data_IF_059857972043
#
_entry.id   IF_059857972043
#
_cell.length_a   1.000
_cell.length_b   1.000
_cell.length_c   1.000
_cell.angle_alpha   90.00
_cell.angle_beta   90.00
_cell.angle_gamma   90.00
#
_symmetry.space_group_name_H-M   'P 1'
#
loop_
_entity.id
_entity.type
_entity.pdbx_description
1 polymer ?
#
# COMPACT_ATOMS: atom_id res chain seq x y z
N UNK A 1 3.85 -16.33 -20.97
CA UNK A 1 2.87 -16.99 -20.87
C UNK A 1 3.34 -18.95 -21.62
N UNK A 2 4.12 -19.17 -21.97
CA UNK A 2 5.20 -20.48 -22.49
C UNK A 2 5.15 -20.88 -21.51
N UNK A 3 5.84 -20.58 -20.37
CA UNK A 3 5.44 -21.50 -19.15
C UNK A 3 4.44 -21.92 -18.33
N UNK A 4 2.95 -21.51 -18.36
CA UNK A 4 1.80 -21.70 -18.50
C UNK A 4 1.35 -22.77 -19.55
N UNK A 5 2.01 -22.93 -20.35
CA UNK A 5 1.76 -23.95 -21.41
C UNK A 5 2.69 -25.67 -21.85
N UNK A 6 3.23 -25.21 -20.86
CA UNK A 6 4.45 -26.51 -20.66
C UNK A 6 3.46 -27.46 -19.70
N UNK A 7 3.61 -29.01 -19.63
CA UNK A 7 3.29 -30.11 -18.79
C UNK A 7 3.86 -29.64 -17.28
N UNK A 8 2.67 -29.67 -16.29
CA UNK A 8 3.20 -29.29 -15.19
C UNK A 8 3.99 -30.19 -14.12
N UNK A 9 4.65 -31.24 -14.73
CA UNK A 9 5.87 -32.02 -14.41
C UNK A 9 7.12 -31.41 -15.05
N UNK A 10 7.27 -30.53 -15.81
CA UNK A 10 8.07 -29.75 -16.47
C UNK A 10 7.87 -28.69 -16.75
N UNK A 11 7.58 -27.77 -15.80
CA UNK A 11 7.82 -26.01 -16.06
C UNK A 11 7.40 -25.67 -13.97
N UNK A 12 7.94 -24.60 -13.84
CA UNK A 12 7.94 -24.13 -12.14
C UNK A 12 6.35 -23.97 -11.82
N UNK A 13 6.54 -23.86 -10.50
CA UNK A 13 5.50 -23.68 -9.92
C UNK A 13 4.99 -22.37 -10.15
N UNK A 14 3.68 -22.15 -10.79
CA UNK A 14 2.90 -21.03 -11.26
C UNK A 14 2.01 -20.40 -10.41
N UNK A 15 2.55 -19.47 -9.43
CA UNK A 15 1.74 -18.68 -8.58
C UNK A 15 1.23 -17.34 -9.22
N UNK A 16 0.01 -16.90 -8.86
CA UNK A 16 -0.29 -15.59 -9.31
C UNK A 16 -0.98 -15.18 -8.18
N UNK A 17 -0.61 -13.41 -7.77
CA UNK A 17 -1.82 -12.63 -7.35
C UNK A 17 -2.72 -11.82 -7.73
N UNK A 18 -3.68 -11.16 -7.40
CA UNK A 18 -4.47 -10.37 -8.29
C UNK A 18 -4.72 -8.92 -7.36
N UNK A 19 -4.52 -7.68 -7.65
CA UNK A 19 -5.07 -6.35 -7.12
C UNK A 19 -6.86 -6.61 -7.16
N UNK A 20 -7.27 -5.65 -5.88
CA UNK A 20 -8.14 -5.53 -5.90
C UNK A 20 -8.89 -4.58 -6.96
N UNK A 21 -7.81 -3.42 -7.60
CA UNK A 21 -8.53 -2.82 -8.85
C UNK A 21 -8.58 -3.63 -9.76
N UNK A 22 -8.24 -4.85 -9.98
CA UNK A 22 -8.00 -5.91 -11.20
C UNK A 22 -9.44 -6.39 -11.05
N UNK A 23 -9.38 -7.22 -10.19
CA UNK A 23 -11.14 -7.64 -9.63
C UNK A 23 -12.44 -7.16 -10.20
N UNK A 24 -12.36 -5.54 -9.60
CA UNK A 24 -13.54 -4.50 -10.12
C UNK A 24 -13.89 -4.27 -11.62
N UNK A 25 -12.46 -4.01 -12.21
CA UNK A 25 -12.65 -3.51 -13.58
C UNK A 25 -12.45 -4.84 -14.56
N UNK A 26 -12.27 -6.40 -14.40
CA UNK A 26 -12.08 -7.20 -15.17
C UNK A 26 -13.13 -7.85 -15.69
N UNK A 27 -14.46 -7.11 -15.21
CA UNK A 27 -15.66 -7.36 -16.04
C UNK A 27 -16.10 -6.46 -17.35
N UNK A 28 -15.50 -5.90 -17.01
CA UNK A 28 -15.01 -4.94 -18.39
C UNK A 28 -14.90 -4.98 -19.90
N UNK A 29 -13.36 -6.56 -19.69
CA UNK A 29 -12.77 -6.62 -20.71
C UNK A 29 -14.01 -7.43 -21.55
N UNK A 30 -15.39 -8.01 -20.65
CA UNK A 30 -16.15 -8.77 -21.40
C UNK A 30 -17.55 -7.81 -21.72
N UNK A 31 -17.59 -6.47 -21.75
CA UNK A 31 -18.64 -5.63 -22.14
C UNK A 31 -19.45 -5.72 -20.91
N UNK A 32 -19.14 -6.05 -19.42
CA UNK A 32 -19.67 -5.83 -18.82
C UNK A 32 -19.67 -4.38 -17.89
N UNK A 33 -20.47 -4.44 -16.79
CA UNK A 33 -20.37 -3.01 -15.37
C UNK A 33 -19.01 -3.71 -14.58
N UNK A 34 -18.33 -2.76 -13.96
CA UNK A 34 -17.23 -2.94 -12.72
C UNK A 34 -17.82 -3.85 -11.85
N UNK A 35 -17.36 -4.86 -11.49
CA UNK A 35 -17.83 -5.57 -10.13
C UNK A 35 -18.90 -6.56 -10.72
N UNK A 36 -19.05 -6.67 -12.01
CA UNK A 36 -20.26 -7.37 -12.21
C UNK A 36 -19.77 -9.35 -12.40
N UNK A 37 -18.43 -9.51 -12.06
CA UNK A 37 -17.58 -10.68 -11.91
C UNK A 37 -17.52 -10.89 -10.55
N UNK A 38 -17.40 -11.85 -10.25
CA UNK A 38 -17.46 -12.23 -8.35
C UNK A 38 -15.63 -12.83 -8.36
N UNK A 39 -15.07 -12.28 -7.02
CA UNK A 39 -14.08 -12.95 -7.14
C UNK A 39 -13.48 -14.33 -7.32
N UNK A 40 -14.74 -15.35 -6.57
CA UNK A 40 -14.09 -16.26 -7.10
C UNK A 40 -14.26 -16.85 -8.53
N UNK A 41 -15.16 -16.27 -9.43
CA UNK A 41 -15.03 -16.47 -10.52
C UNK A 41 -13.60 -16.02 -11.12
N UNK A 42 -12.83 -14.94 -10.76
CA UNK A 42 -11.78 -14.66 -11.57
C UNK A 42 -10.80 -15.95 -10.98
N UNK A 43 -10.60 -16.02 -9.52
CA UNK A 43 -9.84 -17.11 -9.33
C UNK A 43 -9.98 -18.54 -9.92
N UNK A 44 -10.83 -18.65 -10.23
CA UNK A 44 -11.53 -19.87 -11.30
C UNK A 44 -10.80 -19.80 -12.49
N UNK A 45 -10.89 -18.23 -13.39
CA UNK A 45 -10.12 -18.58 -14.35
C UNK A 45 -8.59 -18.57 -14.45
N UNK A 46 -8.22 -18.03 -13.67
CA UNK A 46 -6.74 -18.29 -13.07
C UNK A 46 -6.23 -19.28 -13.35
N UNK A 47 -6.96 -20.55 -12.36
CA UNK A 47 -6.87 -22.07 -12.64
C UNK A 47 -7.07 -22.55 -13.88
N UNK A 48 -7.96 -22.32 -14.50
CA UNK A 48 -8.41 -22.47 -16.11
C UNK A 48 -6.87 -22.15 -16.45
N UNK A 49 -6.31 -20.77 -16.87
CA UNK A 49 -5.12 -20.71 -17.24
C UNK A 49 -3.65 -21.68 -16.70
N UNK A 50 -4.30 -21.88 -15.62
CA UNK A 50 -3.02 -23.02 -15.43
C UNK A 50 -2.34 -22.43 -14.25
N UNK A 51 -2.61 -21.55 -13.26
CA UNK A 51 -2.47 -21.42 -12.11
C UNK A 51 -2.07 -22.60 -10.97
N UNK A 52 -1.70 -22.70 -10.42
CA UNK A 52 -0.93 -23.43 -9.30
C UNK A 52 -1.90 -22.98 -7.95
N UNK A 53 -1.32 -21.80 -7.70
CA UNK A 53 -1.73 -20.97 -6.54
C UNK A 53 -2.61 -19.72 -7.16
N UNK A 54 -3.51 -19.49 -6.36
CA UNK A 54 -4.10 -17.84 -6.61
C UNK A 54 -4.18 -17.60 -5.46
N UNK A 55 -3.81 -16.04 -5.03
CA UNK A 55 -3.32 -15.60 -4.04
C UNK A 55 -4.43 -13.93 -3.91
N UNK A 56 -4.76 -12.96 -3.09
CA UNK A 56 -5.44 -11.90 -3.39
C UNK A 56 -3.82 -10.78 -2.69
N UNK A 57 -4.01 -10.15 -3.32
CA UNK A 57 -2.74 -8.96 -3.11
C UNK A 57 -3.13 -8.44 -1.90
N UNK A 58 -4.37 -8.23 -1.10
CA UNK A 58 -5.24 -7.65 -0.39
C UNK A 58 -4.47 -8.53 1.07
N UNK A 59 -3.61 -9.80 1.35
CA UNK A 59 -2.85 -10.01 1.81
C UNK A 59 -1.52 -9.20 2.51
N UNK A 60 -0.62 -9.15 0.90
CA UNK A 60 0.14 -8.39 0.95
C UNK A 60 -0.10 -6.88 1.35
N UNK A 61 -1.49 -6.44 1.34
CA UNK A 61 -1.84 -4.67 1.57
C UNK A 61 -1.61 -4.39 3.05
N UNK A 62 -2.20 -5.88 3.63
CA UNK A 62 -2.39 -6.25 4.95
C UNK A 62 -1.00 -5.90 5.82
N UNK A 63 0.34 -6.29 5.32
CA UNK A 63 1.07 -6.59 6.16
C UNK A 63 2.18 -4.78 5.55
N UNK A 64 1.64 -4.69 4.89
CA UNK A 64 1.77 -3.09 4.11
C UNK A 64 1.18 -2.30 5.03
N UNK A 65 0.02 -2.40 5.79
CA UNK A 65 -0.91 -1.56 6.54
C UNK A 65 0.06 -1.67 8.05
N UNK A 66 0.34 -2.61 8.18
CA UNK A 66 0.96 -3.18 9.50
C UNK A 66 2.41 -2.81 9.83
N UNK A 67 3.02 -3.08 8.67
CA UNK A 67 4.70 -2.30 8.35
C UNK A 67 4.78 -0.02 8.57
N UNK A 68 3.02 0.06 7.57
CA UNK A 68 4.15 1.69 7.16
C UNK A 68 3.20 2.17 8.45
N UNK A 69 1.57 1.84 9.00
CA UNK A 69 0.92 1.96 10.23
C UNK A 69 2.03 2.14 11.90
N UNK A 70 3.19 1.06 11.75
CA UNK A 70 3.78 0.95 12.87
C UNK A 70 5.17 2.18 12.57
N UNK A 71 5.86 1.94 10.95
CA UNK A 71 6.50 3.45 10.93
C UNK A 71 6.20 4.12 11.27
N UNK A 72 4.71 4.72 10.81
CA UNK A 72 4.15 6.33 11.22
C UNK A 72 4.57 6.43 12.95
N UNK A 73 3.57 5.54 13.55
CA UNK A 73 3.95 5.74 15.04
C UNK A 73 5.60 5.53 15.09
N UNK A 74 6.29 4.81 14.69
CA UNK A 74 7.79 4.89 15.02
C UNK A 74 8.88 6.66 14.91
N UNK A 75 8.43 7.09 14.32
CA UNK A 75 8.42 8.44 13.93
C UNK A 75 8.02 9.90 14.18
N UNK A 76 6.25 9.64 14.68
CA UNK A 76 5.85 10.09 15.80
C UNK A 76 6.78 10.28 16.69
N UNK A 77 6.69 9.04 17.82
CA UNK A 77 7.25 9.03 19.10
C UNK A 77 8.78 8.99 18.58
N UNK A 78 9.64 9.15 17.95
CA UNK A 78 11.10 9.76 18.21
C UNK A 78 10.89 11.31 17.97
N UNK A 79 9.72 12.28 17.49
CA UNK A 79 10.05 13.03 17.18
C UNK A 79 8.76 13.86 18.37
N UNK A 80 7.88 13.47 19.49
CA UNK A 80 7.48 13.79 20.38
C UNK A 80 8.76 13.68 21.46
N UNK A 81 9.39 12.26 21.29
CA UNK A 81 11.29 12.63 22.38
C UNK A 81 11.95 13.38 22.17
N UNK A 82 11.82 14.31 21.11
CA UNK A 82 12.77 15.09 20.35
C UNK A 82 13.98 14.44 20.86
N UNK A 83 14.03 13.29 20.19
CA UNK A 83 15.02 12.60 19.75
C UNK A 83 15.01 11.67 18.06
N UNK A 84 14.73 12.43 16.87
CA UNK A 84 14.61 12.61 15.96
C UNK A 84 15.42 11.48 15.05
N UNK A 85 15.57 10.76 14.71
CA UNK A 85 16.67 9.81 13.53
C UNK A 85 16.50 10.67 12.42
N UNK A 86 17.94 11.21 11.88
CA UNK A 86 17.56 11.79 10.89
C UNK A 86 17.58 11.31 9.12
N UNK A 87 17.73 9.93 9.71
CA UNK A 87 16.65 9.40 8.28
C UNK A 87 15.58 9.19 8.18
N UNK A 88 14.67 8.97 9.62
CA UNK A 88 13.50 8.87 9.40
C UNK A 88 12.66 10.33 9.86
N UNK A 89 12.74 11.60 9.23
CA UNK A 89 11.81 12.47 9.36
C UNK A 89 10.63 12.62 9.61
N UNK A 90 9.93 13.47 9.83
CA UNK A 90 8.57 13.95 9.22
C UNK A 90 8.36 15.29 8.54
N UNK A 91 7.44 15.23 7.41
CA UNK A 91 6.60 14.30 7.04
C UNK A 91 6.98 13.32 6.68
N UNK A 92 5.98 12.44 6.53
CA UNK A 92 5.86 11.19 6.41
C UNK A 92 5.18 10.32 4.82
N UNK A 93 6.14 10.48 3.61
CA UNK A 93 5.61 9.83 2.49
C UNK A 93 4.97 8.53 2.15
N UNK A 94 3.82 7.88 1.43
CA UNK A 94 3.85 6.62 1.83
C UNK A 94 4.67 6.33 -0.01
N UNK A 95 4.50 4.87 0.00
CA UNK A 95 5.71 4.65 -1.05
C UNK A 95 4.78 3.37 -2.39
N UNK A 96 4.15 3.09 -1.58
CA UNK A 96 3.27 2.00 -3.26
C UNK A 96 3.55 2.47 -4.38
N UNK A 97 3.73 3.72 -4.91
CA UNK A 97 3.11 4.37 -5.96
C UNK A 97 4.18 4.32 -6.98
N UNK A 98 5.10 3.43 -8.11
CA UNK A 98 5.92 3.14 -8.24
C UNK A 98 6.21 4.39 -9.24
N UNK A 99 5.47 5.30 -10.13
CA UNK A 99 5.27 6.62 -10.73
C UNK A 99 5.88 7.75 -9.61
N UNK A 100 5.39 7.88 -8.22
CA UNK A 100 5.89 8.52 -7.49
C UNK A 100 7.54 8.53 -6.87
N UNK A 101 7.82 6.98 -6.66
CA UNK A 101 9.15 6.46 -6.17
C UNK A 101 9.90 7.10 -7.13
N UNK A 102 9.62 7.09 -8.65
CA UNK A 102 10.37 7.37 -9.94
C UNK A 102 10.72 9.08 -10.29
N UNK A 103 9.82 9.64 -9.65
CA UNK A 103 9.78 11.31 -9.67
C UNK A 103 10.59 11.45 -8.51
N UNK A 104 10.72 10.68 -7.00
CA UNK A 104 11.29 11.20 -6.10
C UNK A 104 12.76 10.89 -6.43
N UNK A 105 13.33 9.78 -6.36
CA UNK A 105 14.55 9.47 -6.79
C UNK A 105 15.09 10.48 -7.69
N UNK A 106 14.34 10.59 -9.02
CA UNK A 106 15.23 11.45 -10.23
C UNK A 106 15.07 13.04 -10.02
N UNK A 107 14.00 13.74 -9.14
CA UNK A 107 13.92 14.87 -9.49
C UNK A 107 13.76 15.54 -7.81
N UNK A 108 13.63 14.43 -6.78
CA UNK A 108 13.44 15.25 -5.19
C UNK A 108 14.29 14.32 -4.50
N UNK A 109 15.61 13.99 -5.13
CA UNK A 109 16.10 12.65 -4.09
C UNK A 109 16.62 13.54 -2.24
N UNK A 110 16.63 14.52 -2.21
CA UNK A 110 16.87 15.59 -0.97
C UNK A 110 15.48 15.03 -0.22
N UNK A 111 14.05 14.40 -1.34
CA UNK A 111 13.32 13.86 0.09
C UNK A 111 12.99 12.59 -0.11
N UNK A 112 14.25 11.69 -0.12
CA UNK A 112 14.34 9.99 0.42
C UNK A 112 14.21 9.83 1.57
N UNK A 113 15.11 10.12 3.04
CA UNK A 113 14.46 9.94 4.33
C UNK A 113 12.75 10.30 4.57
N UNK A 114 12.05 11.26 3.83
CA UNK A 114 10.88 11.54 4.13
C UNK A 114 9.58 10.33 3.59
N UNK A 115 10.31 9.80 2.91
CA UNK A 115 9.15 8.47 2.23
C UNK A 115 9.89 7.11 3.26
N UNK A 116 8.54 6.64 3.93
CA UNK A 116 8.29 5.01 4.10
C UNK A 116 8.95 4.20 3.39
N UNK A 117 10.28 3.45 4.16
CA UNK A 117 10.38 2.04 3.87
C UNK A 117 10.07 1.34 3.28
N UNK A 118 8.72 1.11 3.53
CA UNK A 118 8.12 -0.11 3.57
C UNK A 118 7.97 -0.59 1.99
N UNK A 119 7.99 -1.64 1.33
CA UNK A 119 7.31 -2.39 0.55
C UNK A 119 6.61 -2.05 0.08
N UNK A 120 5.70 -2.21 -1.33
CA UNK A 120 4.44 -2.41 -1.83
C UNK A 120 3.72 -3.67 -1.25
N UNK A 121 2.53 -3.87 -1.55
CA UNK A 121 1.39 -5.22 -1.55
C UNK A 121 2.12 -5.92 -2.16
N UNK A 122 2.10 -5.75 -3.63
CA UNK A 122 2.82 -7.14 -4.40
C UNK A 122 3.97 -7.52 -4.09
N UNK A 123 4.89 -6.57 -3.70
CA UNK A 123 6.42 -7.24 -3.21
C UNK A 123 6.57 -7.64 -1.94
N UNK A 124 6.01 -7.53 -0.82
CA UNK A 124 5.33 -8.24 0.31
C UNK A 124 4.77 -9.77 0.26
N UNK A 125 3.83 -9.33 -0.79
CA UNK A 125 3.65 -11.02 -1.15
C UNK A 125 4.20 -11.52 -2.02
N UNK A 126 4.93 -11.05 -2.75
CA UNK A 126 6.31 -11.55 -3.47
C UNK A 126 7.59 -12.13 -2.69
N UNK A 127 7.98 -11.40 -1.29
CA UNK A 127 8.88 -11.99 -1.22
C UNK A 127 7.86 -13.54 -0.05
N UNK A 128 6.81 -12.84 0.76
CA UNK A 128 6.41 -14.06 1.93
C UNK A 128 6.18 -14.99 0.75
N UNK A 129 5.70 -15.28 -0.14
CA UNK A 129 5.70 -16.43 -1.52
C UNK A 129 7.03 -17.31 -1.59
N UNK A 130 8.08 -16.19 -1.66
CA UNK A 130 9.42 -16.53 -1.96
C UNK A 130 10.25 -17.15 -0.98
N UNK A 131 10.11 -16.94 0.17
CA UNK A 131 10.60 -17.36 1.40
C UNK A 131 9.67 -18.13 2.49
N UNK A 132 8.57 -17.51 3.58
CA UNK A 132 7.50 -18.12 3.95
C UNK A 132 6.92 -19.39 3.31
N UNK A 133 5.85 -18.92 2.23
CA UNK A 133 5.76 -20.25 1.61
C UNK A 133 6.74 -21.21 1.19
N UNK A 134 7.54 -21.37 0.39
CA UNK A 134 8.16 -21.58 -0.06
C UNK A 134 8.88 -22.52 1.40
N UNK A 135 9.29 -22.11 2.48
CA UNK A 135 10.08 -23.21 3.17
C UNK A 135 8.78 -24.01 4.05
N UNK A 136 7.50 -23.09 4.45
CA UNK A 136 6.90 -23.96 4.78
C UNK A 136 5.90 -25.27 3.72
N UNK A 137 6.30 -24.85 2.09
CA UNK A 137 5.70 -26.28 1.24
C UNK A 137 6.82 -27.07 1.25
N UNK A 138 8.19 -26.97 1.70
CA UNK A 138 9.87 -27.63 1.08
C UNK A 138 9.95 -27.62 -0.05
N UNK A 139 9.39 -26.59 -0.86
CA UNK A 139 9.90 -25.96 -2.65
C UNK A 139 10.75 -25.28 -2.18
N UNK A 140 11.44 -25.03 -3.31
CA UNK A 140 12.79 -24.03 -3.65
C UNK A 140 12.03 -22.84 -4.28
N UNK A 141 12.65 -21.70 -3.78
CA UNK A 141 12.29 -20.64 -3.92
C UNK A 141 12.71 -20.41 -6.16
N UNK A 142 13.17 -21.03 -6.57
CA UNK A 142 13.91 -21.27 -7.62
C UNK A 142 12.98 -21.82 -8.55
N UNK A 143 12.04 -22.79 -7.84
CA UNK A 143 11.03 -23.19 -8.68
C UNK A 143 10.03 -22.68 -8.90
N UNK A 144 9.68 -21.41 -8.08
CA UNK A 144 8.37 -20.96 -7.88
C UNK A 144 8.76 -19.42 -9.36
N UNK A 145 7.27 -19.71 -10.13
CA UNK A 145 7.40 -18.33 -10.67
C UNK A 145 6.02 -17.39 -10.37
N UNK A 146 6.24 -15.89 -9.93
CA UNK A 146 5.05 -15.91 -9.34
C UNK A 146 4.87 -14.13 -10.07
N UNK A 147 3.51 -13.97 -10.56
CA UNK A 147 3.06 -13.16 -11.54
C UNK A 147 2.01 -12.64 -10.52
N UNK A 148 1.96 -11.20 -10.51
CA UNK A 148 1.03 -10.06 -10.28
C UNK A 148 0.51 -9.85 -11.36
N UNK A 149 -1.22 -9.63 -11.30
CA UNK A 149 -1.72 -9.39 -11.79
C UNK A 149 -2.31 -8.11 -11.85
N UNK A 150 -1.79 -6.63 -12.18
CA UNK A 150 -2.12 -5.51 -11.49
C UNK A 150 -2.74 -4.39 -12.77
N UNK A 151 -3.29 -3.21 -12.21
CA UNK A 151 -3.85 -2.17 -12.80
C UNK A 151 -2.89 -1.23 -13.22
N UNK A 152 -1.71 -1.42 -13.05
CA UNK A 152 -0.62 -0.65 -13.39
C UNK A 152 0.33 -0.97 -14.17
N UNK A 153 0.90 -0.11 -15.42
CA UNK A 153 1.91 -0.44 -16.11
C UNK A 153 2.82 -0.23 -15.59
N UNK A 154 3.63 0.28 -14.23
CA UNK A 154 4.71 0.60 -14.12
C UNK A 154 5.12 -0.19 -13.00
N UNK A 155 3.88 -1.37 -12.65
CA UNK A 155 4.44 -2.25 -11.39
C UNK A 155 5.24 -3.28 -11.71
N UNK A 156 5.71 -3.65 -13.30
CA UNK A 156 7.24 -4.09 -13.86
C UNK A 156 8.20 -3.86 -13.51
N UNK A 157 8.17 -2.40 -13.39
CA UNK A 157 9.48 -1.69 -13.13
C UNK A 157 10.06 -1.42 -11.97
N UNK A 158 8.69 -2.07 -10.76
CA UNK A 158 8.74 -1.71 -9.58
C UNK A 158 9.73 -3.31 -9.12
N UNK A 159 8.92 -4.61 -9.59
CA UNK A 159 9.48 -5.37 -9.38
C UNK A 159 10.92 -5.59 -9.98
N UNK A 160 11.29 -5.10 -11.40
CA UNK A 160 12.40 -5.27 -11.84
C UNK A 160 13.45 -4.70 -10.93
N UNK A 161 13.43 -3.72 -9.53
CA UNK A 161 14.21 -3.27 -8.47
C UNK A 161 15.65 -4.39 -8.70
N UNK A 162 16.74 -4.47 -8.33
CA UNK A 162 17.64 -5.46 -8.57
C UNK A 162 18.05 -6.18 -7.31
N UNK A 163 17.57 -5.20 -5.87
CA UNK A 163 17.62 -6.01 -4.60
C UNK A 163 16.20 -6.85 -4.51
N UNK A 164 15.19 -7.05 -5.17
CA UNK A 164 14.30 -7.35 -4.96
C UNK A 164 14.35 -9.09 -5.41
N UNK A 165 14.70 -9.85 -4.38
CA UNK A 165 15.37 -11.26 -4.51
C UNK A 165 15.39 -12.22 -2.92
N UNK A 166 14.53 -11.97 -2.37
CA UNK A 166 14.53 -12.58 -1.25
C UNK A 166 14.45 -13.99 -1.04
N UNK A 167 14.00 -14.43 -1.87
CA UNK A 167 14.33 -15.85 -2.34
C UNK A 167 15.43 -16.28 -2.63
N UNK A 168 16.52 -15.85 -2.92
CA UNK A 168 18.37 -15.84 -2.98
C UNK A 168 18.94 -15.27 -4.01
N UNK A 169 19.83 -15.09 -4.35
CA UNK A 169 20.64 -14.32 -5.48
C UNK A 169 19.90 -15.17 -6.71
N UNK A 170 19.21 -13.96 -7.67
CA UNK A 170 18.99 -14.20 -9.17
C UNK A 170 17.11 -14.74 -9.12
N UNK A 171 17.14 -15.47 -7.68
CA UNK A 171 15.09 -15.14 -7.25
C UNK A 171 14.63 -14.23 -7.29
N UNK A 172 13.68 -13.66 -8.33
CA UNK A 172 12.87 -12.15 -7.93
C UNK A 172 12.21 -12.91 -7.31
N UNK A 173 11.20 -11.56 -6.48
CA UNK A 173 10.07 -11.86 -5.17
C UNK A 173 8.80 -12.17 -6.40
N UNK A 174 8.41 -11.07 -7.25
CA UNK A 174 8.03 -11.28 -8.36
C UNK A 174 8.61 -11.41 -9.92
N UNK A 175 8.17 -12.33 -10.46
CA UNK A 175 8.88 -12.00 -11.75
C UNK A 175 8.18 -11.70 -12.88
N UNK A 176 7.03 -11.04 -12.77
CA UNK A 176 6.27 -11.18 -14.07
C UNK A 176 4.65 -10.07 -13.47
N UNK A 177 4.49 -8.74 -14.53
CA UNK A 177 3.28 -8.27 -13.89
C UNK A 177 3.04 -8.49 -15.12
N UNK A 178 1.07 -8.37 -15.27
CA UNK A 178 0.50 -8.80 -15.99
C UNK A 178 -0.98 -7.68 -15.70
N UNK A 179 -1.01 -6.81 -16.99
CA UNK A 179 -2.52 -6.24 -16.86
C UNK A 179 -3.70 -6.27 -16.60
N UNK A 180 -4.79 -5.43 -16.50
CA UNK A 180 -5.93 -6.11 -16.16
C UNK A 180 -6.49 -6.36 -17.49
N UNK A 181 -6.25 -5.44 -18.49
CA UNK A 181 -6.37 -5.50 -20.04
C UNK A 181 -5.81 -7.00 -20.81
N UNK A 182 -4.57 -7.04 -20.38
CA UNK A 182 -3.41 -8.19 -20.61
C UNK A 182 -4.72 -9.26 -20.41
N UNK A 183 -4.49 -9.74 -19.11
CA UNK A 183 -5.12 -10.48 -18.52
C UNK A 183 -6.83 -11.41 -19.42
N UNK A 184 -7.54 -9.66 -19.55
CA UNK A 184 -8.77 -9.89 -20.13
C UNK A 184 -8.77 -10.10 -21.57
N UNK A 185 -7.37 -9.85 -22.42
CA UNK A 185 -6.63 -10.06 -23.70
C UNK A 185 -6.91 -12.04 -24.03
N UNK A 186 -6.09 -11.99 -22.44
CA UNK A 186 -5.62 -13.71 -22.84
C UNK A 186 -6.93 -14.34 -22.34
N UNK A 187 -7.93 -14.19 -21.78
CA UNK A 187 -9.36 -15.22 -21.01
C UNK A 187 -9.51 -15.28 -22.22
N UNK A 188 -9.96 -14.17 -23.14
CA UNK A 188 -10.81 -14.31 -24.45
C UNK A 188 -10.06 -14.85 -25.22
N UNK A 189 -8.87 -15.12 -25.98
CA UNK A 189 -7.86 -15.94 -26.72
C UNK A 189 -7.86 -17.47 -26.74
N UNK A 190 -8.28 -17.97 -24.91
CA UNK A 190 -8.14 -18.84 -24.71
C UNK A 190 -9.84 -19.56 -24.06
N UNK A 191 -10.85 -18.65 -24.85
CA UNK A 191 -12.08 -19.14 -24.89
C UNK A 191 -12.27 -19.05 -23.56
N UNK A 192 -12.21 -19.01 -22.58
CA UNK A 192 -12.34 -18.93 -20.89
C UNK A 192 -13.40 -17.24 -20.71
N UNK A 193 -14.85 -17.55 -20.60
CA UNK A 193 -15.75 -16.76 -20.34
C UNK A 193 -15.83 -16.51 -18.87
N UNK A 194 -15.42 -15.43 -18.00
CA UNK A 194 -15.59 -15.15 -16.77
C UNK A 194 -16.47 -15.52 -16.21
N UNK A 195 -17.79 -14.25 -17.12
CA UNK A 195 -19.02 -14.14 -16.12
C UNK A 195 -19.76 -15.83 -15.81
N UNK A 196 -19.49 -16.28 -16.78
CA UNK A 196 -19.98 -18.16 -16.94
C UNK A 196 -19.14 -18.92 -15.82
N UNK A 197 -18.20 -18.56 -15.56
CA UNK A 197 -17.34 -19.56 -14.45
C UNK A 197 -18.02 -19.80 -13.38
N UNK A 198 -17.84 -20.98 -12.65
CA UNK A 198 -18.33 -21.60 -10.98
C UNK A 198 -17.56 -20.05 -10.06
N UNK A 199 -17.85 -20.26 -9.57
CA UNK A 199 -17.09 -20.43 -7.89
C UNK A 199 -15.54 -20.99 -8.33
N UNK A 200 -14.75 -19.98 -8.19
CA UNK A 200 -13.53 -20.69 -7.40
C UNK A 200 -13.10 -20.70 -5.95
N UNK A 201 -12.24 -20.86 -5.69
CA UNK A 201 -11.41 -19.98 -4.40
C UNK A 201 -9.96 -19.44 -4.40
N UNK A 202 -9.71 -19.19 -3.34
CA UNK A 202 -7.93 -18.18 -3.06
C UNK A 202 -7.36 -19.13 -2.13
N UNK A 203 -6.01 -19.38 -2.45
CA UNK A 203 -4.98 -20.38 -1.78
C UNK A 203 -4.66 -20.11 -0.47
N UNK A 204 -4.66 -20.77 0.50
CA UNK A 204 -4.31 -20.46 1.73
C UNK A 204 -2.84 -20.85 2.18
N UNK A 205 -1.75 -20.39 3.11
CA UNK A 205 -2.44 -19.65 4.17
C UNK A 205 -2.22 -18.14 3.87
N UNK A 206 -2.23 -17.63 2.29
CA UNK A 206 -1.68 -16.53 2.08
C UNK A 206 -2.91 -16.12 1.25
N UNK A 207 -4.14 -16.84 1.29
CA UNK A 207 -5.22 -16.78 0.34
C UNK A 207 -6.16 -15.53 -0.12
N UNK A 208 -6.62 -14.78 1.19
CA UNK A 208 -7.32 -13.93 1.47
C UNK A 208 -6.73 -12.89 2.51
N UNK A 209 -6.68 -11.48 1.98
CA UNK A 209 -6.10 -10.62 3.40
C UNK A 209 -7.36 -10.23 3.71
N UNK A 210 -7.42 -8.96 4.64
CA UNK A 210 -8.63 -8.36 4.93
C UNK A 210 -9.19 -7.06 4.27
N UNK A 211 -10.44 -7.07 5.00
CA UNK A 211 -10.95 -5.97 3.96
C UNK A 211 -10.48 -4.34 4.21
N UNK A 212 -9.25 -4.23 5.05
CA UNK A 212 -8.49 -2.96 5.04
C UNK A 212 -7.80 -2.92 3.79
N UNK A 213 -7.66 -3.89 3.20
CA UNK A 213 -6.65 -3.42 2.06
C UNK A 213 -7.15 -3.22 0.34
N UNK A 214 -8.87 -3.69 1.27
CA UNK A 214 -9.55 -3.49 -0.51
C UNK A 214 -9.90 -2.21 -1.13
N UNK A 215 -9.52 -1.31 0.35
CA UNK A 215 -9.23 0.45 -0.05
C UNK A 215 -8.29 0.59 -0.81
N UNK A 216 -7.01 -0.12 -0.84
CA UNK A 216 -5.69 0.45 -1.50
C UNK A 216 -5.81 0.78 -3.14
N UNK A 217 -7.33 0.11 -3.60
CA UNK A 217 -7.17 0.69 -5.25
C UNK A 217 -7.98 1.88 -5.76
N UNK A 218 -7.89 2.66 -3.84
CA UNK A 218 -8.72 3.86 -3.90
C UNK A 218 -7.97 4.79 -3.82
N UNK A 219 -8.43 6.03 -4.49
CA UNK A 219 -7.45 7.35 -3.87
C UNK A 219 -7.85 7.59 -2.04
N UNK A 220 -6.36 7.74 -1.13
CA UNK A 220 -6.34 7.65 0.10
C UNK A 220 -6.93 6.58 0.96
N UNK A 221 -6.52 5.36 -0.06
CA UNK A 221 -7.13 4.00 0.34
C UNK A 221 -5.88 3.19 1.08
N UNK A 222 -4.01 3.25 1.27
CA UNK A 222 -3.82 2.87 1.59
C UNK A 222 -2.68 3.65 2.79
N UNK A 223 -3.25 5.18 2.75
CA UNK A 223 -3.04 5.78 3.89
C UNK A 223 -4.00 5.85 4.52
N UNK A 224 -5.46 5.44 4.48
CA UNK A 224 -6.54 5.65 5.50
C UNK A 224 -6.40 4.04 6.53
N UNK A 225 -5.91 3.27 5.40
CA UNK A 225 -5.80 2.06 6.57
C UNK A 225 -4.35 2.19 7.25
N UNK A 226 -3.12 2.61 6.83
CA UNK A 226 -2.11 2.84 7.59
C UNK A 226 -2.90 3.59 8.93
N UNK A 227 -3.17 4.37 8.67
CA UNK A 227 -3.80 5.91 9.78
C UNK A 227 -4.23 4.99 10.26
N UNK A 228 -5.70 4.02 10.14
CA UNK A 228 -6.33 3.40 11.01
C UNK A 228 -5.68 2.84 12.28
N UNK A 229 -4.66 1.97 11.46
CA UNK A 229 -3.83 1.30 12.41
C UNK A 229 -3.31 2.48 13.59
N UNK A 230 -2.46 3.21 12.91
CA UNK A 230 -1.61 4.26 13.88
C UNK A 230 -2.52 4.48 14.82
N UNK A 231 -3.86 4.88 14.31
CA UNK A 231 -4.67 5.68 15.52
C UNK A 231 -5.10 4.52 16.42
N UNK A 232 -5.48 3.91 15.95
CA UNK A 232 -6.38 2.79 16.79
C UNK A 232 -5.22 1.99 18.10
N UNK A 233 -3.92 1.94 17.62
CA UNK A 233 -2.94 1.88 18.49
C UNK A 233 -2.60 2.87 19.75
N UNK A 234 -2.39 3.75 19.29
CA UNK A 234 -2.25 5.16 19.77
C UNK A 234 -3.20 5.54 20.61
N UNK A 235 -4.56 5.42 20.43
CA UNK A 235 -5.76 6.09 20.84
C UNK A 235 -6.92 4.80 21.35
N UNK A 236 -6.48 3.39 21.32
CA UNK A 236 -7.29 2.76 21.74
C UNK A 236 -9.07 3.18 21.41
N UNK A 237 -9.64 3.61 20.64
CA UNK A 237 -10.12 4.09 19.54
C UNK A 237 -10.88 3.80 18.51
N UNK A 238 -11.80 3.30 18.10
CA UNK A 238 -11.73 2.76 16.44
C UNK A 238 -11.80 4.37 15.46
N UNK A 239 -10.97 4.35 14.44
CA UNK A 239 -10.88 5.47 13.31
C UNK A 239 -12.02 5.07 12.06
N UNK A 240 -13.21 5.61 12.21
CA UNK A 240 -14.52 5.70 11.27
C UNK A 240 -13.44 5.90 9.71
N UNK A 241 -14.46 5.92 8.50
CA UNK A 241 -14.08 5.97 7.01
C UNK A 241 -13.90 8.05 6.59
N UNK A 242 -12.52 8.10 7.05
CA UNK A 242 -12.03 9.40 6.28
C UNK A 242 -12.97 9.67 5.61
N UNK A 243 -13.14 10.97 5.69
CA UNK A 243 -13.83 12.21 4.57
C UNK A 243 -12.69 13.15 4.12
N UNK A 244 -12.25 12.98 2.76
CA UNK A 244 -11.24 13.74 2.57
C UNK A 244 -11.84 14.89 1.75
N UNK A 245 -11.89 15.98 2.00
CA UNK A 245 -11.89 17.31 1.67
C UNK A 245 -10.97 17.78 -0.02
N UNK A 246 -11.63 18.29 -1.15
CA UNK A 246 -10.74 19.55 -1.47
C UNK A 246 -9.63 20.47 -1.18
N UNK A 247 -8.81 20.45 -1.60
CA UNK A 247 -7.90 21.69 -1.14
C UNK A 247 -8.07 22.71 -1.71
N UNK A 248 -8.71 23.71 -1.36
CA UNK A 248 -8.75 25.13 -2.23
C UNK A 248 -7.45 25.86 -3.07
N UNK A 249 -7.50 25.90 -4.11
CA UNK A 249 -6.61 25.97 -4.98
C UNK A 249 -5.30 25.35 -5.59
N UNK A 250 -5.32 24.01 -4.94
CA UNK A 250 -4.66 22.72 -4.90
C UNK A 250 -5.67 21.65 -5.90
N UNK A 251 -5.10 21.91 -7.49
CA UNK A 251 -6.07 20.95 -8.05
C UNK A 251 -5.65 19.12 -7.60
N UNK A 252 -6.29 18.37 -7.57
CA UNK A 252 -5.96 17.05 -7.46
C UNK A 252 -5.17 16.54 -6.08
N UNK A 253 -5.31 17.82 -5.21
CA UNK A 253 -4.97 17.25 -3.55
C UNK A 253 -6.27 17.50 -3.10
N UNK A 254 -6.27 16.32 -1.79
CA UNK A 254 -7.13 16.42 -0.59
C UNK A 254 -6.39 15.85 0.53
N UNK A 255 -7.28 16.64 1.67
CA UNK A 255 -6.95 16.85 2.87
C UNK A 255 -8.03 16.29 4.10
N UNK A 256 -7.37 15.63 5.38
CA UNK A 256 -8.05 15.57 6.29
C UNK A 256 -7.25 15.85 7.28
N UNK A 257 -8.10 15.93 8.59
CA UNK A 257 -7.19 16.15 9.75
C UNK A 257 -7.89 15.02 10.94
N UNK A 258 -6.79 14.68 11.78
CA UNK A 258 -7.12 13.71 12.41
C UNK A 258 -6.76 14.11 13.99
N UNK A 259 -7.83 13.85 15.14
CA UNK A 259 -7.71 14.27 15.99
C UNK A 259 -7.44 13.21 17.00
N UNK A 260 -5.98 13.19 17.70
CA UNK A 260 -5.48 11.57 18.58
C UNK A 260 -5.36 11.91 19.71
N UNK A 261 -6.15 11.39 20.41
CA UNK A 261 -6.06 11.69 22.17
C UNK A 261 -5.61 9.98 22.46
N UNK A 262 -4.27 10.32 22.93
CA UNK A 262 -4.11 8.85 23.67
C UNK A 262 -4.67 8.80 25.10
N UNK A 263 -4.83 7.24 25.69
CA UNK A 263 -5.59 6.98 26.61
C UNK A 263 -4.41 7.68 27.86
N UNK A 264 -4.55 7.84 29.03
CA UNK A 264 -4.33 8.45 29.99
C UNK A 264 -3.03 6.96 30.41
N UNK A 265 -2.31 7.51 30.76
CA UNK A 265 -1.37 6.70 31.56
C UNK A 265 -0.28 5.74 30.52
N UNK A 266 -1.03 5.74 29.35
CA UNK A 266 -0.04 5.75 28.22
C UNK A 266 1.55 6.41 28.09
N UNK A 267 2.40 5.85 27.43
CA UNK A 267 3.60 6.33 27.00
C UNK A 267 3.29 7.53 26.02
N UNK A 268 1.97 7.36 24.75
CA UNK A 268 2.34 8.29 24.08
C UNK A 268 1.43 9.37 24.55
N UNK A 269 0.64 9.47 25.67
CA UNK A 269 0.32 10.58 26.62
C UNK A 269 1.14 11.44 27.37
N UNK A 270 2.05 10.75 27.79
CA UNK A 270 3.48 11.41 28.60
C UNK A 270 4.00 12.02 27.65
N UNK A 271 4.33 11.25 26.39
CA UNK A 271 4.85 12.02 25.30
C UNK A 271 4.57 13.22 24.51
N UNK A 272 3.21 13.27 24.49
CA UNK A 272 1.90 14.28 24.16
C UNK A 272 2.13 15.65 24.94
N UNK A 273 1.84 14.98 26.16
CA UNK A 273 2.17 15.92 27.14
C UNK A 273 3.27 16.53 27.65
N UNK A 274 4.46 16.24 27.41
CA UNK A 274 5.69 16.84 27.93
C UNK A 274 5.87 17.71 26.55
N UNK A 275 5.79 16.92 25.10
CA UNK A 275 6.06 18.06 24.21
C UNK A 275 5.11 19.45 24.24
N UNK A 276 3.71 19.27 24.70
CA UNK A 276 2.72 20.29 25.19
C UNK A 276 3.29 21.79 26.01
N UNK A 277 3.91 20.87 26.72
CA UNK A 277 4.95 22.20 28.00
C UNK A 277 6.24 22.90 27.48
N UNK A 278 7.33 21.81 26.41
CA UNK A 278 8.21 22.05 25.87
C UNK A 278 7.88 22.98 24.68
N UNK A 279 6.75 23.00 23.93
CA UNK A 279 6.39 24.00 23.16
C UNK A 279 5.95 25.46 23.23
N UNK A 280 5.63 25.56 24.93
CA UNK A 280 5.83 26.89 25.35
C UNK A 280 7.16 27.34 25.54
N UNK A 281 7.87 26.99 25.43
CA UNK A 281 9.28 27.07 25.97
C UNK A 281 10.08 26.91 24.64
N UNK A 282 10.03 26.74 23.10
CA UNK A 282 11.01 26.57 22.37
C UNK A 282 10.70 26.92 20.64
N UNK A 283 10.26 28.06 20.44
CA UNK A 283 9.95 28.32 18.95
C UNK A 283 11.47 28.07 18.33
N UNK A 284 12.49 27.38 18.93
CA UNK A 284 14.05 27.94 17.90
C UNK A 284 14.70 26.47 17.32
N UNK A 285 14.43 24.77 17.60
CA UNK A 285 14.89 23.90 17.57
C UNK A 285 14.49 23.92 15.89
N UNK A 286 15.24 24.25 14.98
CA UNK A 286 14.46 23.76 13.81
C UNK A 286 15.36 22.62 13.31
N UNK A 287 14.23 21.77 13.29
CA UNK A 287 14.75 20.50 12.15
C UNK A 287 15.91 20.74 10.82
N UNK A 288 16.37 19.90 10.37
CA UNK A 288 17.28 20.45 9.71
C UNK A 288 16.64 19.23 8.57
N UNK A 289 16.55 19.79 6.78
CA UNK A 289 16.50 19.04 6.36
C UNK A 289 15.29 19.70 4.91
N UNK A 290 15.07 18.96 3.88
CA UNK A 290 14.60 19.76 2.82
C UNK A 290 12.96 20.38 2.65
N UNK A 291 12.06 19.77 4.04
CA UNK A 291 10.66 19.75 4.59
C UNK A 291 11.01 20.14 6.24
N UNK A 292 10.83 21.40 6.47
CA UNK A 292 10.61 21.58 7.52
C UNK A 292 9.54 21.33 8.70
N UNK A 293 9.49 20.40 9.32
CA UNK A 293 8.29 19.98 10.49
C UNK A 293 8.27 21.04 11.48
N UNK A 294 7.40 21.52 11.78
CA UNK A 294 6.41 22.51 12.57
C UNK A 294 6.10 22.13 14.14
N UNK A 295 6.80 20.68 14.90
CA UNK A 295 7.04 20.37 15.98
C UNK A 295 5.21 19.43 16.15
N UNK A 296 4.09 19.28 14.72
CA UNK A 296 3.01 18.92 14.97
C UNK A 296 1.78 19.69 15.57
N UNK A 297 0.67 19.50 15.44
CA UNK A 297 -0.55 20.36 15.55
C UNK A 297 -1.04 19.88 17.07
N UNK A 298 -0.67 20.36 18.17
CA UNK A 298 -0.99 19.97 19.92
C UNK A 298 -2.68 20.38 19.89
N UNK A 299 -3.16 20.05 20.84
CA UNK A 299 -4.23 20.81 21.09
C UNK A 299 -4.65 20.25 22.78
N UNK A 300 -5.99 20.72 23.34
CA UNK A 300 -6.06 20.25 24.65
C UNK A 300 -7.75 19.56 24.39
N UNK A 301 -8.40 18.56 24.48
CA UNK A 301 -9.41 18.53 24.53
C UNK A 301 -10.21 18.98 25.49
N UNK A 302 -11.52 18.69 25.56
CA UNK A 302 -12.49 19.67 26.35
C UNK A 302 -12.55 18.62 27.72
N UNK A 303 -12.20 16.97 28.21
CA UNK A 303 -11.74 16.73 29.32
C UNK A 303 -10.59 17.33 29.74
N UNK A 304 -9.59 18.14 29.29
CA UNK A 304 -8.37 18.25 29.77
C UNK A 304 -7.06 17.49 29.16
N UNK A 305 -7.90 16.35 28.55
CA UNK A 305 -6.97 15.74 27.73
C UNK A 305 -5.73 16.18 26.34
N UNK A 306 -4.14 16.18 26.88
CA UNK A 306 -3.67 16.40 25.41
C UNK A 306 -3.47 15.31 24.15
N UNK A 307 -4.08 15.95 23.24
CA UNK A 307 -3.59 15.74 21.89
C UNK A 307 -3.26 15.92 21.09
N UNK A 308 -3.05 15.16 19.62
CA UNK A 308 -1.88 15.92 19.05
C UNK A 308 -3.20 15.82 17.37
N UNK A 309 -3.28 16.43 16.89
CA UNK A 309 -3.75 16.60 15.02
C UNK A 309 -2.65 16.03 14.44
N UNK A 310 -2.88 14.77 13.71
CA UNK A 310 -2.27 14.64 12.45
C UNK A 310 -2.94 15.03 11.22
N UNK A 311 -2.16 16.16 10.72
CA UNK A 311 -2.36 16.74 9.04
C UNK A 311 -2.00 15.84 8.00
N UNK A 312 -3.18 15.69 7.07
CA UNK A 312 -2.95 14.20 6.17
C UNK A 312 -3.26 15.20 4.81
N UNK A 313 -2.84 14.51 3.95
CA UNK A 313 -2.80 14.64 2.15
C UNK A 313 -2.81 13.35 1.28
N UNK A 314 -3.60 14.04 0.40
CA UNK A 314 -3.40 12.92 -0.47
C UNK A 314 -3.15 13.62 -1.80
N UNK A 315 -2.47 13.49 -2.60
CA UNK A 315 -2.17 14.09 -4.13
C UNK A 315 -2.23 13.19 -4.97
N UNK A 316 -3.52 13.40 -5.75
CA UNK A 316 -3.53 12.35 -7.64
C UNK A 316 -2.80 13.14 -8.76
N UNK A 317 -2.23 12.40 -9.14
CA UNK A 317 -0.93 13.00 -10.31
C UNK A 317 -0.04 13.60 -10.09
N UNK A 318 1.36 13.14 -10.94
CA UNK A 318 2.49 13.55 -10.79
C UNK A 318 2.77 14.93 -11.05
N UNK A 319 2.02 15.48 -11.70
CA UNK A 319 2.11 17.51 -11.72
C UNK A 319 1.53 18.18 -11.14
N UNK A 320 0.18 17.25 -9.68
CA UNK A 320 -0.31 18.34 -8.92
C UNK A 320 0.72 17.97 -7.56
N UNK A 321 1.20 17.04 -7.62
CA UNK A 321 2.54 16.04 -6.57
C UNK A 321 3.69 17.42 -6.32
N UNK A 322 4.07 17.70 -7.69
CA UNK A 322 4.99 18.66 -7.63
C UNK A 322 4.87 19.87 -7.20
N UNK A 323 3.55 20.44 -6.84
CA UNK A 323 2.61 21.56 -6.96
C UNK A 323 3.19 21.74 -5.27
N UNK A 324 2.54 20.26 -4.68
CA UNK A 324 1.99 20.30 -3.16
C UNK A 324 3.71 20.03 -2.67
N UNK A 325 4.16 19.65 -3.32
CA UNK A 325 5.74 19.01 -2.69
C UNK A 325 6.55 20.74 -2.60
N UNK A 326 6.47 21.61 -3.98
CA UNK A 326 6.67 23.09 -3.81
C UNK A 326 6.42 24.01 -2.39
N UNK A 327 4.78 23.84 -2.13
CA UNK A 327 4.32 24.37 -1.16
C UNK A 327 4.63 23.92 -0.04
N UNK A 328 5.04 22.51 0.43
CA UNK A 328 5.61 21.72 1.72
C UNK A 328 6.60 22.75 1.43
N UNK A 329 7.67 22.49 0.73
CA UNK A 329 9.12 23.49 0.85
C UNK A 329 9.12 24.73 0.95
N UNK A 330 8.54 25.40 0.62
CA UNK A 330 7.98 26.90 1.10
C UNK A 330 7.55 27.07 2.51
N UNK A 331 6.86 26.14 3.17
CA UNK A 331 6.28 26.42 4.27
C UNK A 331 5.02 26.74 4.10
N UNK A 332 4.21 26.99 2.94
CA UNK A 332 2.87 27.45 2.56
C UNK A 332 1.66 26.25 3.16
N UNK A 333 1.92 25.33 2.76
CA UNK A 333 1.18 23.96 3.62
C UNK A 333 1.99 23.06 4.26
N UNK A 334 0.90 22.67 5.41
CA UNK A 334 1.58 21.40 6.50
C UNK A 334 1.01 20.44 6.40
N UNK A 335 1.56 19.34 6.28
CA UNK A 335 1.39 18.01 6.61
C UNK A 335 2.38 17.23 7.45
N UNK A 336 1.56 15.80 8.32
CA UNK A 336 2.75 15.22 8.64
C UNK A 336 2.46 13.72 7.96
N UNK A 337 1.35 13.23 7.34
CA UNK A 337 1.23 11.87 6.50
C UNK A 337 0.69 12.53 4.77
N UNK A 338 1.40 11.84 3.51
CA UNK A 338 1.15 12.02 2.72
C UNK A 338 1.26 10.96 1.56
N UNK A 339 0.22 10.88 1.05
CA UNK A 339 -0.14 10.21 -0.11
C UNK A 339 0.06 10.19 -1.28
N UNK A 340 0.92 9.99 -2.24
CA UNK A 340 0.95 10.35 -3.63
C UNK A 340 1.02 9.09 -4.23
N UNK A 341 -0.18 9.49 -5.89
CA UNK A 341 -0.95 8.53 -6.52
C UNK A 341 -0.02 9.27 -7.98
N UNK A 342 0.64 8.59 -8.64
CA UNK A 342 0.61 8.96 -10.16
C UNK A 342 -0.56 9.14 -11.00
N UNK A 343 -1.42 8.53 -10.86
CA UNK A 343 -2.68 8.44 -11.57
C UNK A 343 -4.02 9.20 -10.88
N UNK A 344 -4.19 9.75 -11.74
CA UNK A 344 -5.63 11.17 -11.63
C UNK A 344 -6.65 10.70 -10.41
N UNK A 345 -7.60 9.24 -10.71
CA UNK A 345 -8.45 8.79 -9.93
C UNK A 345 -7.66 7.11 -9.09
N UNK A 346 -6.44 7.57 -8.58
CA UNK A 346 -5.75 6.26 -8.26
C UNK A 346 -5.23 4.70 -9.08
N UNK A 347 -5.55 4.18 -8.15
CA UNK A 347 -5.13 2.54 -9.24
C UNK A 347 -6.30 2.40 -9.80
N UNK A 348 -7.70 2.37 -9.54
CA UNK A 348 -8.78 2.24 -10.36
C UNK A 348 -8.78 2.89 -11.86
N UNK A 349 -7.81 3.73 -11.81
CA UNK A 349 -7.48 4.72 -13.22
C UNK A 349 -6.02 4.49 -13.72
N UNK A 350 -5.44 3.25 -12.95
CA UNK A 350 -4.38 2.86 -13.48
C UNK A 350 -4.50 2.71 -15.27
N UNK A 351 -3.34 2.94 -15.40
CA UNK A 351 -2.82 3.01 -17.29
C UNK A 351 -2.78 1.42 -17.68
N UNK A 352 -2.94 0.17 -17.12
CA UNK A 352 -3.42 -1.30 -17.42
C UNK A 352 -4.96 -1.62 -17.49
N UNK A 353 -5.91 -0.42 -16.70
CA UNK A 353 -6.70 -0.66 -17.15
C UNK A 353 -7.87 -0.78 -18.33
N UNK A 354 -9.06 -1.73 -18.14
CA UNK A 354 -9.71 -1.48 -19.62
C UNK A 354 -10.26 -0.18 -19.81
N UNK A 355 -10.22 0.28 -21.36
CA UNK A 355 -10.69 1.56 -21.64
C UNK A 355 -12.13 1.94 -21.77
N UNK A 356 -12.74 2.86 -21.43
CA UNK A 356 -14.18 2.92 -21.36
C UNK A 356 -14.53 4.02 -22.14
N UNK A 357 -15.49 4.65 -22.44
CA UNK A 357 -16.20 6.29 -23.43
C UNK A 357 -17.08 6.24 -21.67
N UNK A 358 -17.31 5.89 -21.00
CA UNK A 358 -18.13 6.23 -19.69
C UNK A 358 -17.10 7.38 -19.11
N UNK A 359 -16.94 8.68 -18.90
CA UNK A 359 -16.19 9.44 -18.10
C UNK A 359 -16.64 9.32 -16.61
N UNK A 360 -17.09 8.46 -16.15
CA UNK A 360 -17.72 7.93 -14.96
C UNK A 360 -17.32 6.51 -14.40
N UNK A 361 -16.40 6.26 -15.18
CA UNK A 361 -15.94 4.57 -15.42
C UNK A 361 -15.11 4.37 -13.44
N UNK A 362 -14.20 5.38 -13.08
CA UNK A 362 -13.27 5.37 -12.31
C UNK A 362 -14.09 5.52 -10.97
N UNK A 363 -15.40 6.25 -10.71
CA UNK A 363 -16.27 6.37 -9.79
C UNK A 363 -17.15 5.05 -9.69
N UNK A 364 -17.47 4.56 -10.71
CA UNK A 364 -18.35 3.21 -10.53
C UNK A 364 -17.20 2.02 -10.29
N UNK A 365 -16.11 1.78 -10.73
CA UNK A 365 -14.88 0.92 -9.88
C UNK A 365 -14.84 1.55 -8.59
N UNK A 366 -14.46 2.33 -8.19
CA UNK A 366 -14.08 3.33 -6.75
C UNK A 366 -15.39 2.96 -5.75
N UNK A 367 -16.39 2.98 -6.21
CA UNK A 367 -17.68 3.03 -5.32
C UNK A 367 -17.84 0.89 -5.75
N UNK A 368 -17.78 -0.04 -6.63
CA UNK A 368 -17.37 -1.20 -5.84
C UNK A 368 -16.37 -1.60 -5.59
N UNK A 369 -15.40 -0.96 -5.21
CA UNK A 369 -14.53 -1.30 -3.96
C UNK A 369 -14.78 -1.20 -2.87
N UNK A 370 -15.43 0.15 -2.04
CA UNK A 370 -15.96 0.56 -0.73
C UNK A 370 -17.10 -0.48 -0.73
N UNK A 371 -18.05 -0.82 -1.45
CA UNK A 371 -18.98 -1.86 -1.32
C UNK A 371 -17.92 -3.05 -0.91
N UNK A 372 -17.07 -3.57 -1.26
CA UNK A 372 -16.15 -4.69 -1.02
C UNK A 372 -15.90 -4.47 0.34
N UNK A 373 -14.98 -3.52 0.69
CA UNK A 373 -14.57 -2.67 1.72
C UNK A 373 -15.97 -3.09 3.13
N UNK A 374 -16.89 -2.72 2.57
CA UNK A 374 -18.21 -2.07 4.11
C UNK A 374 -18.72 -4.00 4.35
N UNK A 375 -18.42 -4.64 3.40
CA UNK A 375 -19.05 -5.74 3.15
C UNK A 375 -18.09 -6.86 3.84
N UNK A 376 -16.85 -6.71 4.06
CA UNK A 376 -15.90 -7.51 4.51
C UNK A 376 -16.31 -8.43 6.18
N UNK A 377 -16.03 -9.38 6.50
CA UNK A 377 -15.83 -9.53 7.76
C UNK A 377 -15.06 -9.24 9.03
N UNK A 378 -13.37 -8.72 8.06
CA UNK A 378 -12.62 -7.99 8.86
C UNK A 378 -12.28 -7.11 8.79
N UNK A 379 -11.93 -6.04 9.06
CA UNK A 379 -11.60 -4.75 8.39
C UNK A 379 -10.26 -4.08 8.88
N UNK A 380 -9.74 -4.77 9.73
CA UNK A 380 -8.53 -4.17 10.36
C UNK A 380 -7.52 -5.50 10.10
N UNK A 381 -6.39 -5.04 9.23
CA UNK A 381 -4.84 -6.21 9.36
C UNK A 381 -4.78 -6.95 10.80
N UNK A 382 -4.64 -5.90 11.39
CA UNK A 382 -4.29 -6.46 13.00
C UNK A 382 -5.12 -7.52 13.85
N UNK A 383 -6.39 -7.22 12.88
CA UNK A 383 -7.32 -8.60 13.56
C UNK A 383 -7.54 -9.71 12.15
N UNK A 384 -6.52 -9.51 11.51
CA UNK A 384 -6.62 -10.36 10.43
C UNK A 384 -6.08 -12.01 10.69
N UNK A 385 -6.47 -13.07 10.99
CA UNK A 385 -5.29 -14.15 12.24
C UNK A 385 -4.06 -14.73 11.18
N UNK A 386 -4.80 -14.59 9.50
CA UNK A 386 -3.38 -15.13 8.68
C UNK A 386 -2.33 -13.60 9.22
N UNK A 387 -2.26 -12.68 8.97
CA UNK A 387 -1.10 -12.18 8.80
C UNK A 387 -1.01 -12.09 10.77
N UNK A 388 -1.85 -12.18 11.53
CA UNK A 388 -0.85 -11.97 13.06
C UNK A 388 -0.33 -13.93 13.15
N UNK A 389 -0.60 -14.65 12.54
CA UNK A 389 0.09 -16.14 12.34
C UNK A 389 1.52 -15.71 11.57
N UNK A 390 1.70 -15.09 10.39
CA UNK A 390 2.76 -14.85 9.67
C UNK A 390 3.89 -13.47 10.68
N UNK A 391 3.16 -12.86 11.58
CA UNK A 391 3.74 -11.98 12.30
C UNK A 391 4.66 -13.09 13.32
N UNK A 392 3.43 -13.74 13.81
CA UNK A 392 3.76 -14.52 15.42
C UNK A 392 4.96 -15.70 15.12
N UNK A 393 4.73 -16.55 13.62
CA UNK A 393 5.13 -18.16 13.58
C UNK A 393 6.76 -17.34 12.79
N UNK A 394 6.73 -16.00 11.72
CA UNK A 394 7.92 -16.02 10.71
C UNK A 394 8.56 -14.63 10.95
N UNK A 395 7.26 -13.85 11.08
CA UNK A 395 8.55 -12.35 11.20
C UNK A 395 8.90 -11.88 12.15
N UNK A 396 8.27 -12.02 13.38
CA UNK A 396 8.16 -11.14 14.49
C UNK A 396 7.38 -10.46 14.80
N UNK A 397 7.92 -8.83 15.24
CA UNK A 397 6.81 -8.01 15.18
C UNK A 397 6.99 -6.96 13.59
N UNK A 398 6.25 -6.06 13.59
CA UNK A 398 6.09 -5.11 12.87
C UNK A 398 7.48 -4.07 12.71
N UNK A 399 8.35 -3.74 11.91
CA UNK A 399 9.26 -2.60 12.17
C UNK A 399 10.36 -3.51 12.56
N UNK A 400 10.24 -4.82 12.87
CA UNK A 400 11.63 -5.58 13.77
C UNK A 400 12.20 -6.24 12.78
N UNK A 401 13.92 -6.72 13.10
CA UNK A 401 14.30 -6.76 12.18
C UNK A 401 14.38 -7.33 11.07
N UNK A 402 13.91 -8.61 10.97
CA UNK A 402 13.38 -9.62 10.10
C UNK A 402 12.36 -9.15 9.49
N UNK A 403 11.30 -8.25 9.73
CA UNK A 403 9.95 -7.61 8.69
C UNK A 403 11.17 -6.44 7.72
N UNK A 404 11.87 -5.69 8.08
CA UNK A 404 12.65 -5.17 8.00
C UNK A 404 13.40 -5.68 6.27
N UNK A 405 14.18 -6.67 6.66
CA UNK A 405 15.11 -7.45 5.69
C UNK A 405 14.07 -7.82 4.53
N UNK A 406 12.89 -8.04 5.19
CA UNK A 406 11.68 -8.83 4.19
C UNK A 406 10.72 -7.98 2.98
N UNK A 407 10.21 -6.61 4.45
CA UNK A 407 9.13 -6.08 3.66
C UNK A 407 9.53 -4.60 3.50
N UNK A 408 10.57 -4.27 3.85
CA UNK A 408 11.11 -2.74 3.79
C UNK A 408 12.27 -3.19 2.68
N UNK A 409 12.70 -1.39 2.30
CA UNK A 409 13.25 -1.08 1.09
C UNK A 409 13.87 0.29 0.83
N UNK A 410 14.87 0.84 0.41
CA UNK A 410 15.29 1.48 0.51
C UNK A 410 15.45 2.51 -1.41
N UNK A 411 15.92 3.51 -1.51
CA UNK A 411 15.72 4.21 -2.87
C UNK A 411 17.16 4.74 -2.63
N UNK A 412 17.24 4.84 -4.25
CA UNK A 412 18.58 5.53 -4.71
C UNK A 412 18.28 6.88 -5.48
N UNK A 413 19.38 7.81 -4.91
CA UNK A 413 19.47 8.97 -5.33
C UNK A 413 20.35 8.93 -7.20
N UNK A 414 19.21 9.63 -8.10
CA UNK A 414 19.23 9.23 -9.80
C UNK A 414 18.38 8.31 -9.99
N UNK A 415 17.48 7.71 -9.54
CA UNK A 415 16.89 6.13 -10.11
C UNK A 415 17.71 5.14 -10.27
N UNK A 416 16.88 4.18 -10.40
CA UNK A 416 17.56 2.93 -10.56
C UNK A 416 17.75 2.95 -12.75
N UNK A 417 19.09 2.18 -13.19
CA UNK A 417 18.52 2.49 -14.44
C UNK A 417 18.15 1.10 -15.20
N UNK A 418 17.02 1.50 -16.58
CA UNK A 418 16.65 0.27 -16.58
C UNK A 418 17.46 -0.42 -17.89
N UNK A 419 17.80 -1.64 -17.65
CA UNK A 419 18.51 -2.13 -18.61
C UNK A 419 17.72 -2.60 -20.16
#
# INVERSE_FOLDING_TARGET
MDELDKPRDQRKIMICQVAPAVRVAIAECFGLAPGATTPGQLAESLRRLGFDLVFDTLYGADLTIMEEGTELIHRLQAQLEAHPHSEEPLPMFTSCCPGWIALLEKSYPELIPYVSSCKSPQMMLGAMVKTYLAEKKGISPSDISMVSIMPCVRKQGEADRDWFCSGGAGVRDVDHVITTAELGNILKERNINLPELPEGYWDQPLGTGSGAGVIFGTTGGVMEAALRTAYELVTQQPLPRLNLSEVRGMDGIKETEIKMVPPPGSKFAELVAARAAAKAMDEAAASAGAIKWDGGSNFTADDGANGITLRVAVANGLGNAKKLLTKMQTGECKYDFVEIMACPSGCVGGGGQPRSTDKQITAKRQQALYNLDERSTIRRSHENPAIQTAYKDFLGEPNGPRAHDLLHTHYVPGGVEAE
#
